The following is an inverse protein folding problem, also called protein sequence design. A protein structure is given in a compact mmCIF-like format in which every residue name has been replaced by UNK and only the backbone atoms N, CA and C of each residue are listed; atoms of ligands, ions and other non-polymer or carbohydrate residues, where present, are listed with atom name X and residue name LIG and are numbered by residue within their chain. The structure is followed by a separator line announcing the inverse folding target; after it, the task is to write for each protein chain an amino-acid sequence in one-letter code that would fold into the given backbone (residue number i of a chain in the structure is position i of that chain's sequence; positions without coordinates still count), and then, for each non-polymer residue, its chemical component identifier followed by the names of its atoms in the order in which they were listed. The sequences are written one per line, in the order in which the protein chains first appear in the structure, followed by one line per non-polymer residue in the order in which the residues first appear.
data_IF_434131953154
#
_entry.id   IF_434131953154
#
_cell.length_a   1.000
_cell.length_b   1.000
_cell.length_c   1.000
_cell.angle_alpha   90.00
_cell.angle_beta   90.00
_cell.angle_gamma   90.00
#
_symmetry.space_group_name_H-M   'P 1'
#
loop_
_entity.id
_entity.type
_entity.pdbx_description
1 polymer ?
#
# COMPACT_ATOMS: atom_id res chain seq x y z
N UNK A 1 -12.54 -0.03 13.41
CA UNK A 1 -12.93 -1.60 12.86
C UNK A 1 -12.42 -2.49 13.84
N UNK A 2 -13.13 -2.88 14.95
CA UNK A 2 -12.86 -3.46 15.93
C UNK A 2 -13.13 -5.41 15.12
N UNK A 3 -12.17 -5.96 15.27
CA UNK A 3 -11.78 -7.21 14.98
C UNK A 3 -11.44 -7.08 13.42
N UNK A 4 -11.20 -6.11 12.73
CA UNK A 4 -10.14 -5.92 11.88
C UNK A 4 -8.84 -5.62 12.28
N UNK A 5 -8.49 -6.55 11.11
CA UNK A 5 -6.49 -6.05 10.58
C UNK A 5 -6.42 -5.14 9.95
N UNK A 6 -5.75 -3.71 9.87
CA UNK A 6 -5.47 -3.01 8.75
C UNK A 6 -3.44 -3.57 8.45
N UNK A 7 -3.26 -4.03 7.72
CA UNK A 7 -1.86 -3.82 7.52
C UNK A 7 -1.56 -2.87 6.55
N UNK A 8 -0.62 -1.75 6.97
CA UNK A 8 0.07 -0.48 6.25
C UNK A 8 1.40 -1.43 5.57
N UNK A 9 0.87 -1.30 3.98
CA UNK A 9 2.75 -1.69 3.16
C UNK A 9 2.86 -0.46 2.63
N UNK A 10 3.96 -0.45 3.23
CA UNK A 10 5.01 1.12 2.69
C UNK A 10 6.46 1.39 3.95
N UNK A 11 6.95 2.14 3.02
CA UNK A 11 8.24 2.70 3.90
C UNK A 11 8.33 3.08 5.04
N UNK A 12 8.99 1.76 5.50
CA UNK A 12 9.00 1.64 7.15
C UNK A 12 10.53 1.80 7.59
N UNK A 13 11.78 1.27 6.60
CA UNK A 13 13.01 1.27 6.96
C UNK A 13 13.49 2.19 6.03
N UNK A 14 13.44 3.38 5.54
CA UNK A 14 14.21 4.33 4.52
C UNK A 14 14.78 5.25 5.73
N UNK A 15 16.19 6.00 5.21
CA UNK A 15 16.19 7.24 5.96
C UNK A 15 15.66 8.60 5.42
N UNK A 16 14.45 8.78 4.36
CA UNK A 16 13.92 9.46 4.03
C UNK A 16 12.32 9.72 5.21
N UNK A 17 12.36 10.94 5.76
CA UNK A 17 11.37 10.86 6.63
C UNK A 17 10.97 12.70 6.31
N UNK A 18 9.35 13.11 6.75
CA UNK A 18 9.17 14.28 6.32
C UNK A 18 8.67 14.63 7.76
N UNK A 19 8.12 16.12 8.10
CA UNK A 19 7.38 16.89 8.93
C UNK A 19 6.43 17.35 8.87
N UNK A 20 5.45 16.93 9.72
CA UNK A 20 3.98 17.12 9.71
C UNK A 20 3.37 17.40 11.06
N UNK A 21 2.60 17.72 11.21
CA UNK A 21 1.41 17.36 12.28
C UNK A 21 0.04 17.31 12.46
N UNK A 22 -0.20 16.33 12.63
CA UNK A 22 -1.53 15.93 12.99
C UNK A 22 -2.54 15.86 14.26
N UNK A 23 -2.44 17.40 14.80
CA UNK A 23 -2.85 17.80 16.33
C UNK A 23 -2.22 17.18 17.47
N UNK A 24 -1.15 16.31 17.01
CA UNK A 24 -0.39 16.16 18.30
C UNK A 24 1.03 16.90 18.79
N UNK A 25 1.09 17.80 17.73
CA UNK A 25 2.52 18.32 17.81
C UNK A 25 2.88 17.81 16.24
N UNK A 26 4.55 18.62 16.16
CA UNK A 26 5.09 18.50 14.93
C UNK A 26 5.79 17.33 15.55
N UNK A 27 5.78 15.95 14.14
CA UNK A 27 6.64 14.90 14.23
C UNK A 27 7.15 15.46 12.74
N UNK A 28 8.60 13.85 13.01
CA UNK A 28 9.26 14.10 12.02
C UNK A 28 9.13 12.09 11.98
N UNK A 29 8.62 12.00 10.27
CA UNK A 29 8.26 10.62 10.24
C UNK A 29 8.47 10.33 8.85
N UNK A 30 8.85 8.74 8.85
CA UNK A 30 8.70 8.11 7.22
C UNK A 30 7.52 8.01 6.76
N UNK A 31 7.36 7.87 5.49
CA UNK A 31 5.93 7.73 4.47
C UNK A 31 4.62 6.86 5.49
N UNK A 32 5.14 5.45 5.77
CA UNK A 32 4.58 4.63 6.07
C UNK A 32 3.84 4.72 7.31
N UNK A 33 4.89 5.16 8.28
CA UNK A 33 4.83 5.89 9.75
C UNK A 33 3.50 7.17 9.46
N UNK A 34 3.19 7.97 8.70
CA UNK A 34 2.38 8.99 8.15
C UNK A 34 1.22 8.37 8.48
N UNK A 35 0.70 7.30 7.41
CA UNK A 35 -0.15 6.46 6.63
C UNK A 35 -0.63 5.63 7.71
N UNK A 36 0.31 5.04 8.88
CA UNK A 36 -0.65 4.33 9.54
C UNK A 36 -0.88 5.11 10.48
N UNK A 37 -0.74 6.51 11.32
CA UNK A 37 -1.13 7.47 12.03
C UNK A 37 -2.39 7.70 11.70
N UNK A 38 -2.50 8.03 10.30
CA UNK A 38 -4.05 8.61 10.17
C UNK A 38 -4.84 7.24 10.25
N UNK A 39 -4.46 5.84 9.39
CA UNK A 39 -5.06 4.86 9.53
C UNK A 39 -5.94 4.62 11.08
N UNK A 40 -4.74 5.30 12.07
CA UNK A 40 -4.47 4.66 13.42
C UNK A 40 -6.46 5.77 14.33
N UNK A 41 -6.01 7.02 13.58
CA UNK A 41 -6.83 8.08 14.16
C UNK A 41 -8.50 7.93 13.53
N UNK A 42 -8.16 7.55 12.41
CA UNK A 42 -10.15 7.19 11.61
C UNK A 42 -10.43 5.74 12.29
N UNK A 43 -9.47 4.54 12.44
CA UNK A 43 -9.94 3.10 12.96
C UNK A 43 -9.45 2.76 13.86
N UNK A 44 -9.29 3.65 14.91
CA UNK A 44 -8.62 2.98 16.71
C UNK A 44 -8.43 1.89 17.26
N UNK A 45 -9.74 1.28 17.13
CA UNK A 45 -10.34 -0.09 17.29
C UNK A 45 -10.35 -1.50 16.58
N UNK A 46 -9.45 -0.91 15.33
CA UNK A 46 -8.91 -2.04 14.36
C UNK A 46 -7.20 -2.41 14.96
N UNK A 47 -6.69 -3.31 14.72
CA UNK A 47 -5.43 -3.70 14.95
C UNK A 47 -4.47 -3.15 13.42
N UNK A 48 -4.26 -2.19 14.04
CA UNK A 48 -2.59 -1.48 13.38
C UNK A 48 -1.24 -2.81 13.07
N UNK A 49 -1.57 -3.17 11.53
CA UNK A 49 0.36 -3.42 11.55
C UNK A 49 1.04 -2.87 11.06
N UNK A 50 2.45 -2.64 10.67
CA UNK A 50 3.47 -2.74 9.93
C UNK A 50 3.82 -3.68 8.59
N UNK A 51 4.17 -3.15 7.83
CA UNK A 51 4.95 -3.92 6.95
C UNK A 51 5.49 -3.45 5.55
N UNK A 52 6.95 -3.74 5.87
CA UNK A 52 8.04 -2.47 4.90
C UNK A 52 7.99 -3.45 3.58
N UNK A 53 7.42 -2.37 2.60
CA UNK A 53 7.49 -2.83 1.44
C UNK A 53 8.97 -3.79 0.14
N UNK A 54 10.30 -3.19 1.08
CA UNK A 54 11.32 -4.02 0.74
C UNK A 54 11.79 -5.07 0.99
N UNK A 55 11.08 -5.79 1.64
CA UNK A 55 11.74 -6.72 2.65
C UNK A 55 11.89 -8.30 1.48
N UNK A 56 11.01 -8.37 0.94
CA UNK A 56 11.09 -9.51 -0.39
C UNK A 56 10.28 -11.02 0.17
N UNK A 57 9.47 -10.30 1.07
CA UNK A 57 8.34 -11.16 1.84
C UNK A 57 6.88 -11.06 1.47
N UNK A 58 5.74 -12.28 1.67
CA UNK A 58 4.60 -11.88 1.54
C UNK A 58 3.90 -10.91 2.82
N UNK A 59 3.33 -10.58 2.71
CA UNK A 59 2.08 -9.72 3.52
C UNK A 59 1.48 -10.57 4.31
N UNK A 60 1.82 -11.02 5.42
CA UNK A 60 0.82 -12.02 6.21
C UNK A 60 -0.54 -10.96 6.90
N UNK A 61 -1.84 -12.00 6.51
CA UNK A 61 -3.09 -12.38 6.88
C UNK A 61 -3.41 -12.61 8.21
N UNK A 62 -3.93 -11.39 9.66
CA UNK A 62 -4.24 -12.27 10.33
C UNK A 62 -5.42 -12.86 10.44
N UNK A 63 -6.08 -13.48 11.20
CA UNK A 63 -7.42 -14.56 11.45
C UNK A 63 -8.34 -13.30 11.52
N UNK A 64 -9.51 -13.36 10.58
CA UNK A 64 -10.85 -12.83 11.10
C UNK A 64 -11.07 -11.38 9.22
N UNK A 65 -11.44 -9.85 9.44
CA UNK A 65 -10.98 -9.70 8.14
C UNK A 65 -9.62 -8.60 8.45
N UNK A 66 -9.34 -8.77 7.02
CA UNK A 66 -8.29 -8.35 6.71
C UNK A 66 -8.24 -6.73 5.48
N UNK A 67 -7.31 -5.86 5.85
CA UNK A 67 -7.83 -4.69 4.67
C UNK A 67 -6.10 -4.64 4.43
N UNK A 68 -5.58 -4.31 3.50
CA UNK A 68 -4.31 -3.88 3.08
C UNK A 68 -4.44 -2.93 2.32
N UNK A 69 -3.45 -1.69 2.97
CA UNK A 69 -3.67 -0.44 2.51
C UNK A 69 -2.27 -0.11 1.91
N UNK A 70 -2.14 0.35 1.06
CA UNK A 70 -0.98 0.72 -0.04
C UNK A 70 -0.81 1.95 -1.05
N UNK A 71 -0.16 2.48 0.20
CA UNK A 71 -0.03 4.41 -0.68
C UNK A 71 1.30 4.39 -1.43
N UNK A 72 1.77 3.76 -2.16
CA UNK A 72 2.61 3.22 -3.16
C UNK A 72 2.02 3.18 -4.44
N UNK A 73 3.41 3.13 -5.48
CA UNK A 73 2.47 2.59 -6.77
C UNK A 73 4.14 1.62 -7.56
N UNK A 74 3.62 0.98 -8.30
CA UNK A 74 4.68 -0.05 -8.95
C UNK A 74 4.65 0.21 -10.62
N UNK A 75 6.12 1.24 -10.99
CA UNK A 75 5.90 1.92 -12.04
C UNK A 75 6.98 1.13 -13.04
N UNK A 76 6.74 0.51 -14.17
CA UNK A 76 7.68 0.43 -15.34
C UNK A 76 7.26 1.01 -16.70
N UNK A 77 7.67 0.40 -17.53
CA UNK A 77 7.25 1.01 -18.90
C UNK A 77 6.38 0.86 -19.51
N UNK A 78 5.07 1.23 -19.97
CA UNK A 78 3.75 1.22 -20.58
C UNK A 78 3.64 0.51 -21.53
N UNK A 79 2.94 -0.56 -21.88
CA UNK A 79 2.75 -1.44 -23.04
C UNK A 79 3.00 -3.03 -23.00
N UNK A 80 3.05 -3.23 -21.58
CA UNK A 80 3.39 -4.61 -20.89
C UNK A 80 1.74 -4.98 -20.63
N UNK A 81 1.63 -6.27 -20.59
CA UNK A 81 0.07 -6.60 -19.66
C UNK A 81 0.63 -7.30 -18.30
N UNK A 82 -0.07 -6.98 -17.46
CA UNK A 82 0.21 -7.84 -16.34
C UNK A 82 1.05 -8.68 -15.64
N UNK A 83 0.64 -9.36 -16.74
CA UNK A 83 1.09 -11.20 -16.38
C UNK A 83 2.80 -11.60 -17.04
N UNK A 84 2.95 -10.41 -17.73
CA UNK A 84 4.82 -9.58 -17.87
C UNK A 84 5.25 -9.46 -17.02
N UNK A 85 4.69 -8.75 -15.79
CA UNK A 85 5.31 -8.05 -14.43
C UNK A 85 5.95 -9.32 -13.51
N UNK A 86 6.78 -9.17 -13.64
CA UNK A 86 7.88 -10.31 -12.45
C UNK A 86 7.87 -9.27 -10.80
N UNK A 87 6.31 -9.85 -10.56
CA UNK A 87 5.91 -8.75 -9.09
C UNK A 87 6.96 -9.79 -7.96
N UNK A 88 7.19 -8.91 -7.03
CA UNK A 88 7.51 -9.37 -5.87
C UNK A 88 7.07 -10.05 -5.14
N UNK A 89 7.10 -11.03 -3.88
CA UNK A 89 6.70 -11.57 -2.36
C UNK A 89 5.47 -10.68 -2.28
N UNK A 90 5.71 -9.48 -1.92
CA UNK A 90 4.80 -8.62 -1.39
C UNK A 90 3.65 -8.80 -2.07
N UNK A 91 3.42 -7.59 -3.45
CA UNK A 91 2.79 -7.25 -4.67
C UNK A 91 2.35 -8.73 -4.89
N UNK A 92 2.86 -9.61 -5.57
CA UNK A 92 1.97 -10.83 -5.36
C UNK A 92 1.04 -11.17 -4.55
N UNK A 93 1.37 -11.55 -3.28
CA UNK A 93 0.51 -11.68 -2.84
C UNK A 93 -0.70 -10.98 -2.04
N UNK A 94 -0.08 -9.47 -2.18
CA UNK A 94 -1.52 -8.69 -2.33
C UNK A 94 -2.49 -9.23 -3.40
N UNK A 95 -1.87 -9.13 -4.86
CA UNK A 95 -2.93 -9.06 -5.57
C UNK A 95 -4.10 -10.58 -5.94
N UNK A 96 -3.00 -11.63 -5.27
CA UNK A 96 -3.44 -12.88 -5.01
C UNK A 96 -4.76 -12.33 -3.97
N UNK A 97 -4.41 -11.88 -2.92
CA UNK A 97 -5.68 -11.71 -1.44
C UNK A 97 -6.64 -10.61 -2.56
N UNK A 98 -6.65 -9.79 -2.74
CA UNK A 98 -7.55 -9.24 -4.03
C UNK A 98 -8.43 -9.92 -4.91
N UNK A 99 -7.50 -10.81 -5.75
CA UNK A 99 -7.91 -11.59 -6.62
C UNK A 99 -9.24 -12.79 -5.77
N UNK A 100 -8.54 -13.09 -4.76
CA UNK A 100 -9.66 -14.48 -4.01
C UNK A 100 -10.32 -13.99 -3.03
N UNK A 101 -10.35 -12.72 -2.85
CA UNK A 101 -11.23 -12.05 -1.70
C UNK A 101 -11.18 -12.27 -0.60
N UNK A 102 -9.87 -12.67 0.09
CA UNK A 102 -9.50 -13.05 1.28
C UNK A 102 -9.13 -11.65 1.97
N UNK A 103 -8.76 -10.46 1.43
CA UNK A 103 -8.33 -9.64 2.08
C UNK A 103 -9.02 -8.19 0.98
N UNK A 104 -9.53 -6.67 1.92
CA UNK A 104 -9.76 -5.62 1.23
C UNK A 104 -8.66 -4.95 1.11
N UNK A 105 -8.44 -4.55 -0.29
CA UNK A 105 -6.94 -3.94 -0.93
C UNK A 105 -7.52 -2.71 -1.31
N UNK A 106 -6.80 -1.30 -0.28
CA UNK A 106 -7.12 -0.18 -0.72
C UNK A 106 -5.43 0.20 -1.44
N UNK A 107 -5.74 0.86 -2.26
CA UNK A 107 -4.25 1.26 -2.99
C UNK A 107 -4.38 2.94 -3.52
N UNK A 108 -3.55 3.12 -3.31
CA UNK A 108 -3.39 5.05 -3.92
C UNK A 108 -3.38 5.31 -5.35
N UNK A 109 -4.57 5.93 -5.97
CA UNK A 109 -4.17 5.94 -7.25
C UNK A 109 -3.52 7.02 -8.18
N UNK A 110 -1.98 7.41 -7.04
CA UNK A 110 -1.01 8.20 -8.18
C UNK A 110 -0.77 10.17 -7.55
N UNK A 111 0.01 10.50 -7.84
CA UNK A 111 -0.13 11.80 -7.73
C UNK A 111 0.16 12.71 -9.04
N UNK A 112 -0.25 11.87 -9.99
CA UNK A 112 0.42 12.27 -11.23
C UNK A 112 -0.87 13.16 -12.22
N UNK A 113 -2.02 13.04 -10.98
CA UNK A 113 -3.22 13.84 -11.72
C UNK A 113 -3.46 12.86 -12.99
N UNK A 114 -3.65 11.72 -13.44
CA UNK A 114 -4.20 11.11 -14.62
C UNK A 114 -5.67 10.13 -13.97
N UNK A 115 -5.71 9.47 -15.04
CA UNK A 115 -6.92 8.46 -14.88
C UNK A 115 -6.09 7.12 -13.87
N UNK A 116 -6.43 6.48 -13.11
CA UNK A 116 -6.15 5.11 -13.13
C UNK A 116 -5.81 4.06 -13.41
N UNK A 117 -4.49 3.49 -13.84
CA UNK A 117 -3.65 2.95 -14.74
C UNK A 117 -3.31 3.24 -16.61
N UNK A 118 -3.78 4.94 -16.04
CA UNK A 118 -3.21 5.65 -17.49
C UNK A 118 -1.76 5.69 -16.91
N UNK A 119 -1.17 5.76 -18.59
CA UNK A 119 0.21 6.15 -18.73
C UNK A 119 0.68 7.40 -18.09
N UNK A 120 1.97 8.14 -17.94
CA UNK A 120 2.41 9.02 -18.26
C UNK A 120 4.03 8.93 -17.89
N UNK A 121 4.48 10.13 -18.83
CA UNK A 121 5.82 9.73 -19.30
C UNK A 121 6.35 8.49 -19.96
N UNK A 122 5.11 7.64 -20.49
CA UNK A 122 5.95 6.31 -20.89
C UNK A 122 5.79 5.29 -20.03
N UNK A 123 5.41 5.83 -18.65
CA UNK A 123 5.58 4.76 -17.62
C UNK A 123 4.03 4.50 -17.00
N UNK A 124 3.91 3.60 -16.33
CA UNK A 124 2.96 2.91 -15.97
C UNK A 124 2.51 2.57 -14.48
N UNK A 125 1.55 2.36 -13.81
CA UNK A 125 1.51 1.94 -12.72
C UNK A 125 0.77 0.41 -12.85
N UNK A 126 1.24 -0.51 -12.59
CA UNK A 126 0.84 -1.80 -13.21
C UNK A 126 0.02 -2.54 -11.76
N UNK A 127 0.53 -1.67 -10.59
CA UNK A 127 0.13 -2.25 -9.22
C UNK A 127 -1.66 -1.57 -9.23
N UNK A 128 -1.77 -0.72 -10.01
CA UNK A 128 -2.93 -0.19 -10.40
C UNK A 128 -3.85 -1.01 -10.86
N UNK A 129 -2.91 -1.68 -12.15
CA UNK A 129 -3.70 -2.64 -13.52
C UNK A 129 -3.91 -3.87 -12.77
N UNK A 130 -3.14 -4.24 -12.04
CA UNK A 130 -3.61 -5.55 -11.79
C UNK A 130 -4.48 -6.26 -10.26
N UNK A 131 -4.75 -5.21 -9.73
CA UNK A 131 -6.12 -4.80 -8.76
C UNK A 131 -7.27 -4.31 -9.33
N UNK A 132 -7.34 -4.22 -10.61
CA UNK A 132 -8.91 -3.96 -11.20
C UNK A 132 -9.38 -5.63 -12.38
#
# INVERSE_FOLDING_TARGET
GKGVTITMVDDFSSTSRFSGNFGIGVQTQRHGEWTREEASMIAPAATIRSKDFSTGTYVPLAGGRNVLNLSYGMYTTAGYSVNQIGWAPEEASIISYATKGTAIVSKAAGNDAVAVGAAINGQQDYLDLALI
#
